data_IF_833908957557
#
_entry.id   IF_833908957557
#
_cell.length_a   1.000
_cell.length_b   1.000
_cell.length_c   1.000
_cell.angle_alpha   90.00
_cell.angle_beta   90.00
_cell.angle_gamma   90.00
#
_symmetry.space_group_name_H-M   'P 1'
#
loop_
_entity.id
_entity.type
_entity.pdbx_description
1 polymer ?
#
# COMPACT_ATOMS: atom_id res chain seq x y z
N UNK A 1 -9.60 -16.37 -13.46
CA UNK A 1 -8.23 -14.68 -12.97
C UNK A 1 -7.96 -14.83 -12.28
N UNK A 2 -6.35 -14.62 -11.87
CA UNK A 2 -5.41 -15.00 -10.82
C UNK A 2 -5.98 -13.53 -10.02
N UNK A 3 -6.30 -13.44 -8.71
CA UNK A 3 -6.56 -12.83 -7.39
C UNK A 3 -4.83 -11.50 -7.38
N UNK A 4 -5.27 -10.28 -7.55
CA UNK A 4 -3.99 -9.61 -7.37
C UNK A 4 -3.75 -9.56 -6.47
N UNK A 5 -3.05 -9.53 -5.79
CA UNK A 5 -2.58 -8.98 -4.14
C UNK A 5 -1.32 -7.76 -4.27
N UNK A 6 -1.52 -6.22 -3.45
CA UNK A 6 -0.84 -5.39 -3.61
C UNK A 6 0.25 -4.90 -2.64
N UNK A 7 1.11 -5.02 -2.42
CA UNK A 7 2.27 -5.01 -1.40
C UNK A 7 2.60 -3.17 -1.60
N UNK A 8 1.89 -2.95 -0.35
CA UNK A 8 2.40 -1.36 -0.35
C UNK A 8 3.70 -0.84 -0.11
N UNK A 9 4.20 -0.10 -0.72
CA UNK A 9 5.46 0.89 -0.97
C UNK A 9 6.03 0.95 0.85
N UNK A 10 7.08 1.26 1.04
CA UNK A 10 7.56 1.33 2.52
C UNK A 10 8.89 2.33 1.87
N UNK A 11 9.88 2.91 2.89
CA UNK A 11 10.79 3.70 2.40
C UNK A 11 11.95 2.23 2.29
N UNK A 12 13.26 3.01 1.51
CA UNK A 12 13.92 2.71 1.41
C UNK A 12 15.49 3.05 1.49
N UNK A 13 16.69 2.41 1.37
CA UNK A 13 18.03 3.46 1.43
C UNK A 13 18.38 4.75 0.32
N UNK A 14 18.50 5.07 0.24
CA UNK A 14 19.41 5.98 -1.13
C UNK A 14 19.95 4.93 -2.01
N UNK A 15 20.62 3.96 -1.86
CA UNK A 15 21.19 2.81 -2.70
C UNK A 15 20.24 2.01 -2.85
N UNK A 16 19.02 1.99 -2.62
CA UNK A 16 17.90 0.86 -3.39
C UNK A 16 17.84 0.04 -1.82
N UNK A 17 18.37 -0.28 -1.11
CA UNK A 17 18.21 -0.99 0.01
C UNK A 17 16.95 -1.30 0.81
N UNK A 18 16.20 -2.56 0.56
CA UNK A 18 14.61 -2.74 0.86
C UNK A 18 15.15 -2.56 2.55
N UNK A 19 13.97 -1.52 3.41
CA UNK A 19 13.72 -1.53 4.99
C UNK A 19 13.55 -3.06 5.49
N UNK A 20 13.82 -3.30 6.41
CA UNK A 20 13.25 -4.33 7.08
C UNK A 20 11.62 -4.62 7.20
N UNK A 21 10.76 -3.14 7.08
CA UNK A 21 9.58 -3.32 7.01
C UNK A 21 8.89 -3.80 5.34
N UNK A 22 10.10 -3.32 4.50
CA UNK A 22 9.35 -4.13 2.69
C UNK A 22 10.29 -5.46 2.94
N UNK A 23 11.18 -6.24 3.99
CA UNK A 23 11.24 -7.63 3.35
C UNK A 23 10.17 -8.26 4.65
N UNK A 24 9.50 -7.86 5.19
CA UNK A 24 8.30 -8.01 6.31
C UNK A 24 7.14 -8.47 5.27
N UNK A 25 6.75 -7.20 4.53
CA UNK A 25 5.80 -7.23 3.46
C UNK A 25 5.80 -8.56 2.39
N UNK A 26 7.63 -8.39 2.08
CA UNK A 26 7.23 -9.22 0.89
C UNK A 26 7.15 -10.57 1.01
N UNK A 27 7.51 -11.02 2.65
CA UNK A 27 7.77 -12.37 3.01
C UNK A 27 6.06 -12.92 3.41
N UNK A 28 5.48 -11.64 3.95
CA UNK A 28 4.25 -12.03 4.11
C UNK A 28 3.15 -12.28 2.81
N UNK A 29 3.67 -11.58 1.87
CA UNK A 29 3.12 -11.81 0.61
C UNK A 29 3.19 -13.10 -0.05
N UNK A 30 4.70 -13.46 -0.21
CA UNK A 30 5.13 -14.54 -0.89
C UNK A 30 4.88 -16.12 0.24
N UNK A 31 4.38 -15.46 1.13
CA UNK A 31 3.62 -16.89 1.92
C UNK A 31 1.94 -16.88 1.80
N UNK A 32 1.37 -16.06 1.60
CA UNK A 32 -0.03 -15.64 1.40
C UNK A 32 -0.15 -16.35 -0.46
N UNK A 33 1.01 -16.15 -1.02
CA UNK A 33 0.91 -16.95 -2.53
C UNK A 33 1.39 -18.66 -2.35
N UNK A 34 2.01 -18.96 -1.79
CA UNK A 34 2.56 -20.43 -0.79
C UNK A 34 0.77 -21.20 -0.95
N UNK A 35 0.43 -20.51 0.23
CA UNK A 35 -1.12 -20.79 0.50
C UNK A 35 -2.37 -20.60 -0.35
N UNK A 36 -2.32 -19.73 -1.20
CA UNK A 36 -3.07 -19.40 -2.26
C UNK A 36 -2.31 -19.31 -3.34
N UNK A 37 -2.33 -20.23 -4.56
CA UNK A 37 -1.44 -20.18 -5.75
C UNK A 37 -2.23 -19.24 -6.52
N UNK A 38 -3.34 -19.07 -6.92
CA UNK A 38 -4.25 -18.64 -7.74
C UNK A 38 -3.99 -16.49 -7.32
N UNK A 39 -3.21 -16.65 -6.29
CA UNK A 39 -2.72 -14.85 -6.01
C UNK A 39 -1.64 -14.54 -7.25
N UNK A 40 -1.16 -14.00 -7.84
CA UNK A 40 -0.22 -12.82 -8.79
C UNK A 40 0.01 -11.74 -7.57
N UNK A 41 1.21 -11.31 -7.21
CA UNK A 41 1.84 -10.47 -6.66
C UNK A 41 1.98 -9.08 -7.38
N UNK A 42 1.41 -7.62 -7.03
CA UNK A 42 2.12 -6.12 -7.23
C UNK A 42 3.05 -5.46 -6.05
N UNK A 43 3.55 -5.01 -6.44
CA UNK A 43 3.88 -3.52 -5.80
C UNK A 43 3.55 -2.41 -5.97
N UNK A 44 3.49 -1.30 -5.15
CA UNK A 44 3.09 -0.20 -5.33
C UNK A 44 4.71 0.61 -4.90
N UNK A 45 5.03 1.96 -5.27
CA UNK A 45 5.87 2.82 -5.02
C UNK A 45 6.95 3.45 -6.22
N UNK A 46 7.11 4.24 -6.09
CA UNK A 46 8.07 4.95 -7.11
C UNK A 46 9.26 6.17 -6.49
N UNK A 47 9.17 7.40 -6.62
CA UNK A 47 10.05 8.05 -5.65
C UNK A 47 9.90 8.76 -4.59
N UNK A 48 10.42 9.39 -4.14
CA UNK A 48 10.31 10.55 -3.06
C UNK A 48 11.21 10.85 -2.31
N UNK A 49 11.19 12.31 -1.83
CA UNK A 49 12.89 12.52 -0.97
C UNK A 49 12.36 12.09 0.60
N UNK A 50 11.74 11.39 1.33
CA UNK A 50 11.43 10.73 2.35
C UNK A 50 10.61 9.48 2.45
N UNK A 51 11.05 8.76 1.17
CA UNK A 51 10.47 7.43 0.87
C UNK A 51 11.68 7.17 -0.39
N UNK A 52 11.70 6.82 -1.47
CA UNK A 52 12.47 6.15 -2.03
C UNK A 52 13.63 7.37 -3.36
N UNK A 53 14.30 6.99 -2.63
CA UNK A 53 15.84 8.54 -2.91
C UNK A 53 16.59 7.79 -4.27
N UNK A 54 16.46 6.59 -4.31
CA UNK A 54 17.26 5.77 -5.51
C UNK A 54 17.24 6.17 -6.74
N UNK A 55 17.94 5.57 -7.50
CA UNK A 55 17.65 5.43 -8.92
C UNK A 55 16.59 4.70 -9.20
N UNK A 56 15.93 3.42 -8.50
CA UNK A 56 15.26 2.45 -9.15
C UNK A 56 13.87 2.79 -8.40
N UNK A 57 12.92 2.88 -9.14
CA UNK A 57 11.46 2.61 -8.51
C UNK A 57 11.64 1.74 -7.30
N UNK A 58 11.01 2.06 -6.31
CA UNK A 58 10.60 1.09 -4.98
C UNK A 58 9.89 -0.43 -5.11
N UNK A 59 9.08 -0.17 -6.23
CA UNK A 59 8.18 -1.66 -6.81
C UNK A 59 9.00 -2.42 -7.41
N UNK A 60 10.15 -1.45 -8.08
CA UNK A 60 10.87 -2.58 -9.04
C UNK A 60 12.48 -3.14 -8.28
N UNK A 61 12.56 -2.56 -6.91
CA UNK A 61 13.44 -3.01 -6.10
C UNK A 61 12.32 -4.28 -5.22
N UNK A 62 11.27 -4.14 -4.90
CA UNK A 62 10.47 -5.58 -4.86
C UNK A 62 10.36 -6.47 -5.59
N UNK A 63 9.71 -5.81 -6.85
CA UNK A 63 9.90 -6.95 -7.72
C UNK A 63 11.07 -8.43 -8.04
N UNK A 64 12.17 -7.10 -7.84
CA UNK A 64 13.76 -8.25 -8.28
C UNK A 64 13.31 -9.08 -7.20
N UNK A 65 13.13 -8.58 -5.48
CA UNK A 65 13.27 -9.67 -4.78
C UNK A 65 12.17 -10.26 -4.17
N UNK A 66 11.28 -10.16 -5.32
CA UNK A 66 9.85 -11.26 -5.65
C UNK A 66 10.78 -12.59 -6.49
N UNK A 67 10.95 -11.97 -7.69
CA UNK A 67 11.56 -12.73 -8.73
C UNK A 67 12.72 -13.57 -8.30
N UNK A 68 13.60 -13.09 -7.38
CA UNK A 68 14.77 -13.98 -6.82
C UNK A 68 14.12 -15.50 -5.94
N UNK A 69 13.27 -14.78 -5.24
CA UNK A 69 11.94 -15.97 -4.24
C UNK A 69 11.16 -17.03 -5.12
N UNK A 70 11.31 -16.64 -6.51
CA UNK A 70 10.38 -17.43 -7.42
C UNK A 70 8.69 -17.41 -7.34
N UNK A 71 8.61 -16.10 -6.90
CA UNK A 71 7.24 -15.83 -6.45
C UNK A 71 6.55 -15.12 -8.01
N UNK A 72 4.93 -15.95 -8.22
CA UNK A 72 4.81 -15.37 -9.71
C UNK A 72 4.09 -14.00 -9.65
N UNK A 73 4.50 -12.87 -10.23
CA UNK A 73 4.70 -11.88 -10.29
C UNK A 73 3.48 -11.56 -11.43
N UNK A 74 2.53 -10.51 -11.20
CA UNK A 74 1.54 -9.50 -12.45
C UNK A 74 2.43 -8.88 -13.20
N UNK A 75 1.81 -9.04 -14.61
CA UNK A 75 2.66 -8.18 -16.03
C UNK A 75 1.88 -6.65 -15.72
N UNK A 76 1.97 -6.22 -14.55
CA UNK A 76 2.02 -4.43 -14.87
C UNK A 76 2.91 -3.86 -15.74
N UNK A 77 2.94 -2.92 -16.28
CA UNK A 77 3.80 -1.81 -17.09
C UNK A 77 4.73 -1.23 -16.22
N UNK A 78 6.10 -1.08 -16.62
CA UNK A 78 7.37 0.05 -15.47
C UNK A 78 6.36 1.01 -15.74
N UNK A 79 5.49 1.77 -16.04
CA UNK A 79 4.77 3.12 -15.71
C UNK A 79 3.29 3.00 -15.13
N UNK A 80 2.93 1.43 -14.47
CA UNK A 80 2.26 1.46 -13.54
C UNK A 80 2.10 1.46 -12.17
N UNK A 81 1.52 2.45 -11.23
CA UNK A 81 1.68 1.83 -9.51
C UNK A 81 2.87 2.71 -8.69
N UNK A 82 3.63 3.85 -9.69
CA UNK A 82 4.65 4.41 -8.94
C UNK A 82 4.54 5.85 -8.07
N UNK A 83 3.76 5.56 -7.25
CA UNK A 83 2.91 6.24 -6.02
C UNK A 83 4.52 7.18 -4.93
N UNK A 84 3.98 7.71 -4.57
CA UNK A 84 4.95 8.71 -3.67
C UNK A 84 4.69 8.52 -2.45
N UNK A 85 3.11 8.14 -2.11
CA UNK A 85 2.74 8.22 -0.56
C UNK A 85 1.87 7.01 -0.45
N UNK A 86 1.33 6.83 0.77
CA UNK A 86 -0.21 5.85 0.76
C UNK A 86 -1.13 6.06 0.28
N UNK A 87 -1.74 7.71 -0.04
CA UNK A 87 -2.85 8.12 -0.83
C UNK A 87 -2.85 7.75 -2.33
N UNK A 88 -1.82 8.02 -2.69
CA UNK A 88 -1.46 7.62 -3.80
C UNK A 88 -1.26 6.25 -4.11
N UNK A 89 -0.84 5.12 -3.26
CA UNK A 89 -0.61 3.96 -3.24
C UNK A 89 -2.34 3.68 -3.37
N UNK A 90 -2.82 3.70 -2.54
CA UNK A 90 -4.60 3.55 -2.43
C UNK A 90 -4.98 3.84 -4.34
N UNK A 91 -5.09 4.91 -4.44
CA UNK A 91 -5.63 5.39 -4.92
C UNK A 91 -5.09 4.89 -6.84
N UNK A 92 -3.94 4.68 -7.02
CA UNK A 92 -3.22 3.91 -7.82
C UNK A 92 -3.95 2.04 -8.02
N UNK A 93 -3.79 1.81 -6.79
CA UNK A 93 -4.30 0.16 -6.58
C UNK A 93 -6.02 0.15 -6.99
N UNK A 94 -6.72 1.36 -6.76
CA UNK A 94 -8.13 1.18 -7.35
C UNK A 94 -8.35 1.59 -8.76
N UNK A 95 -7.89 2.20 -9.30
CA UNK A 95 -7.49 2.76 -10.48
C UNK A 95 -7.08 1.45 -11.45
N UNK A 96 -6.18 0.50 -10.67
CA UNK A 96 -5.83 -0.25 -11.48
C UNK A 96 -6.24 -1.45 -11.63
N UNK A 97 -7.26 -1.81 -10.26
CA UNK A 97 -8.12 -2.48 -10.29
C UNK A 97 -9.24 -3.02 -11.21
N UNK A 98 -10.14 -1.32 -10.85
CA UNK A 98 -10.80 -1.18 -11.78
C UNK A 98 -10.78 -1.00 -13.63
N UNK A 99 -9.30 -1.06 -13.88
CA UNK A 99 -9.11 -0.83 -15.24
C UNK A 99 -9.20 -2.21 -15.88
N UNK A 100 -8.37 -2.91 -14.75
CA UNK A 100 -8.52 -4.61 -15.64
C UNK A 100 -9.80 -5.26 -15.14
N UNK A 101 -10.99 -4.69 -14.24
CA UNK A 101 -12.25 -5.93 -13.95
C UNK A 101 -12.16 -6.52 -12.45
N UNK A 102 -11.17 -6.04 -11.64
CA UNK A 102 -10.54 -6.82 -10.77
C UNK A 102 -11.55 -6.48 -9.07
N UNK A 103 -12.97 -6.73 -9.18
CA UNK A 103 -13.43 -6.44 -7.97
C UNK A 103 -12.89 -6.97 -7.03
N UNK A 104 -12.01 -8.26 -7.03
CA UNK A 104 -11.49 -8.49 -5.44
C UNK A 104 -9.91 -8.86 -5.57
N UNK A 105 -9.49 -7.91 -4.29
CA UNK A 105 -7.61 -8.03 -4.77
C UNK A 105 -7.48 -8.11 -3.09
N UNK A 106 -6.20 -8.64 -3.17
CA UNK A 106 -5.79 -8.14 -1.59
C UNK A 106 -4.69 -6.76 -1.40
N UNK A 107 -4.43 -6.66 -0.61
CA UNK A 107 -3.56 -5.29 0.11
C UNK A 107 -2.54 -5.95 1.53
N UNK A 108 -1.04 -5.98 0.90
CA UNK A 108 -0.14 -6.60 1.84
C UNK A 108 0.30 -5.10 2.50
N UNK A 109 0.59 -5.41 3.94
CA UNK A 109 0.76 -3.68 4.49
C UNK A 109 1.54 -4.22 6.19
N UNK A 110 2.23 -2.99 6.62
CA UNK A 110 2.94 -3.75 8.12
C UNK A 110 1.65 -3.42 9.01
N UNK A 111 1.53 -4.34 9.88
CA UNK A 111 0.88 -4.03 11.39
C UNK A 111 -0.17 -2.78 11.80
N UNK A 112 1.74 -2.13 11.94
CA UNK A 112 1.55 -0.63 12.54
C UNK A 112 0.81 0.24 11.43
N UNK A 113 0.71 0.15 10.88
CA UNK A 113 0.24 0.32 9.41
C UNK A 113 -1.26 0.28 8.70
N UNK A 114 -1.64 -0.77 9.35
CA UNK A 114 -3.01 -1.98 8.38
C UNK A 114 -4.10 -0.65 8.83
N UNK A 115 -4.10 0.37 10.27
CA UNK A 115 -5.60 1.09 10.52
C UNK A 115 -5.44 2.22 9.17
N UNK A 116 -4.48 2.92 8.94
CA UNK A 116 -4.44 3.82 8.31
C UNK A 116 -4.66 3.72 7.13
N UNK A 117 -3.88 2.17 6.30
CA UNK A 117 -4.32 1.80 5.17
C UNK A 117 -5.39 1.75 4.72
N UNK A 118 -6.12 1.37 5.54
CA UNK A 118 -7.76 0.64 5.70
C UNK A 118 -8.46 2.07 5.15
N UNK A 119 -7.99 2.96 6.02
CA UNK A 119 -9.25 3.77 6.44
C UNK A 119 -8.86 4.88 5.22
N UNK A 120 -7.96 5.24 4.50
CA UNK A 120 -7.56 5.29 2.87
C UNK A 120 -8.36 4.82 2.13
N UNK A 121 -8.65 3.04 2.31
CA UNK A 121 -9.26 2.29 1.39
C UNK A 121 -10.76 3.12 1.66
N UNK A 122 -11.28 2.92 2.44
CA UNK A 122 -12.85 3.44 2.83
C UNK A 122 -13.17 4.82 2.57
N UNK A 123 -12.46 5.69 2.41
CA UNK A 123 -12.64 7.16 1.87
C UNK A 123 -12.67 6.80 0.18
N UNK A 124 -11.39 6.11 -0.16
CA UNK A 124 -11.47 6.53 -1.89
C UNK A 124 -12.50 5.39 -2.50
N UNK A 125 -12.53 4.45 -2.02
CA UNK A 125 -13.59 3.27 -2.20
C UNK A 125 -13.95 2.33 -1.94
N UNK A 126 -15.42 2.96 -0.85
CA UNK A 126 -16.08 2.53 0.33
C UNK A 126 -16.68 1.21 -0.44
N UNK A 127 -17.11 0.97 -1.58
CA UNK A 127 -17.70 -0.46 -2.02
C UNK A 127 -16.38 -1.18 -2.52
N UNK A 128 -15.41 -1.37 -2.66
CA UNK A 128 -14.27 -2.16 -3.03
C UNK A 128 -14.26 -3.37 -1.88
N UNK A 129 -14.38 -4.25 -2.57
CA UNK A 129 -14.10 -5.50 -1.93
C UNK A 129 -11.83 -5.97 -2.02
N UNK A 130 -12.02 -5.60 -0.31
CA UNK A 130 -10.27 -5.49 -0.39
C UNK A 130 -9.94 -6.64 1.20
N UNK A 131 -9.05 -7.93 1.06
CA UNK A 131 -8.70 -8.19 1.54
C UNK A 131 -6.85 -7.74 2.20
N UNK A 132 -7.56 -7.83 3.57
CA UNK A 132 -6.03 -6.81 4.18
C UNK A 132 -4.78 -7.93 4.81
N UNK A 133 -3.79 -8.14 4.70
CA UNK A 133 -2.70 -9.06 5.29
C UNK A 133 -1.85 -8.34 5.90
N UNK A 134 -1.71 -8.19 7.35
CA UNK A 134 -0.76 -7.68 8.26
C UNK A 134 0.67 -8.73 7.73
N UNK A 135 1.66 -7.76 7.77
CA UNK A 135 2.93 -8.15 7.79
C UNK A 135 3.37 -7.86 9.51
N UNK A 136 4.32 -8.85 10.09
CA UNK A 136 4.50 -8.58 11.70
C UNK A 136 5.63 -7.55 11.35
N UNK A 137 5.70 -6.67 12.09
CA UNK A 137 6.15 -5.20 12.28
C UNK A 137 7.05 -5.22 13.58
N UNK A 138 6.55 -6.25 14.33
CA UNK A 138 6.65 -5.97 15.92
C UNK A 138 8.66 -5.94 16.30
N UNK A 139 8.99 -6.29 15.43
CA UNK A 139 10.72 -6.20 15.47
C UNK A 139 11.34 -4.91 15.53
N UNK A 140 9.94 -4.15 15.55
CA UNK A 140 10.94 -2.68 15.35
C UNK A 140 11.33 -1.90 16.33
N UNK A 141 12.53 -2.11 17.37
CA UNK A 141 12.82 -1.23 18.62
C UNK A 141 12.09 0.05 19.05
N UNK A 142 12.07 0.48 17.65
CA UNK A 142 11.65 1.98 18.28
C UNK A 142 10.29 2.34 17.77
N UNK A 143 9.68 3.11 18.85
CA UNK A 143 8.22 3.54 19.01
C UNK A 143 7.64 4.58 17.83
N UNK A 144 8.77 4.91 17.14
CA UNK A 144 8.58 6.15 16.07
C UNK A 144 7.66 6.12 15.15
N UNK A 145 7.43 5.11 14.64
CA UNK A 145 7.16 3.99 13.77
C UNK A 145 5.52 4.18 13.98
N UNK A 146 4.93 3.74 15.24
CA UNK A 146 4.06 4.09 16.10
C UNK A 146 2.81 5.06 16.15
N UNK A 147 4.38 6.03 16.48
CA UNK A 147 3.80 7.80 16.96
C UNK A 147 3.59 8.09 15.29
N UNK A 148 3.99 7.91 14.91
CA UNK A 148 4.03 8.55 13.28
C UNK A 148 2.30 8.32 12.85
N UNK A 149 2.34 6.53 12.68
CA UNK A 149 0.91 6.18 12.29
C UNK A 149 -0.34 7.06 13.20
N UNK A 150 0.32 7.58 14.51
CA UNK A 150 -1.21 7.92 15.52
C UNK A 150 -1.09 9.13 14.79
N UNK A 151 -0.29 9.90 14.86
CA UNK A 151 -0.41 11.50 14.01
C UNK A 151 -0.99 11.42 13.05
N UNK A 152 -0.33 10.27 11.70
CA UNK A 152 -0.94 10.39 10.49
C UNK A 152 -2.36 10.30 10.43
N UNK A 153 -2.77 9.34 11.07
CA UNK A 153 -4.12 8.59 11.30
C UNK A 153 -5.10 10.01 11.92
N UNK A 154 -4.45 10.53 12.85
CA UNK A 154 -5.53 11.74 13.43
C UNK A 154 -5.58 13.10 12.25
N UNK A 155 -4.51 13.32 11.81
CA UNK A 155 -4.77 13.91 10.47
C UNK A 155 -5.76 13.78 9.85
N UNK A 156 -6.12 12.99 9.45
CA UNK A 156 -6.98 12.06 8.72
C UNK A 156 -8.07 12.17 8.98
N UNK A 157 -8.41 11.48 10.48
CA UNK A 157 -9.93 11.80 11.15
C UNK A 157 -9.92 13.22 11.33
N UNK A 158 -9.15 14.23 11.73
CA UNK A 158 -9.58 15.53 11.68
C UNK A 158 -9.86 16.54 10.27
N UNK A 159 -9.26 16.29 9.15
CA UNK A 159 -9.84 16.56 8.00
C UNK A 159 -10.92 15.87 7.36
N UNK A 160 -11.48 14.79 8.17
CA UNK A 160 -13.10 14.21 8.07
C UNK A 160 -12.73 13.06 6.60
N UNK A 161 -11.39 12.79 6.16
CA UNK A 161 -11.32 12.07 5.00
C UNK A 161 -9.99 12.09 4.20
N UNK A 162 -9.87 12.01 3.00
CA UNK A 162 -8.49 12.28 2.37
C UNK A 162 -8.56 13.09 1.35
N UNK A 163 -7.53 13.88 1.32
CA UNK A 163 -7.51 14.63 0.25
C UNK A 163 -6.98 14.35 -0.90
N UNK A 164 -7.38 14.37 -2.65
CA UNK A 164 -6.40 14.50 -3.69
C UNK A 164 -6.53 15.12 -4.50
N UNK A 165 -5.87 16.26 -4.71
CA UNK A 165 -5.56 17.95 -4.99
C UNK A 165 -5.91 18.42 -4.29
N UNK A 166 -6.96 19.30 -4.36
CA UNK A 166 -8.19 20.32 -4.15
C UNK A 166 -9.61 19.30 -3.54
N UNK A 167 -9.73 18.02 -3.72
CA UNK A 167 -10.88 17.05 -3.45
C UNK A 167 -10.80 16.57 -2.29
N UNK A 168 -12.05 16.78 -1.66
CA UNK A 168 -12.07 15.82 -0.08
C UNK A 168 -12.99 14.57 -0.72
N UNK A 169 -12.41 13.34 -0.51
CA UNK A 169 -13.19 12.29 -0.06
C UNK A 169 -13.02 12.21 1.42
N UNK A 170 -14.45 12.35 1.57
CA UNK A 170 -15.01 12.34 3.63
C UNK A 170 -14.77 10.42 2.95
N UNK A 171 -14.59 9.86 4.46
CA UNK A 171 -14.60 8.73 5.23
C UNK A 171 -16.20 8.41 5.18
N UNK A 172 -16.67 7.57 5.07
CA UNK A 172 -18.01 6.91 5.24
C UNK A 172 -18.74 7.36 6.49
N UNK A 173 -18.11 7.75 7.31
CA UNK A 173 -18.73 7.71 8.84
C UNK A 173 -18.02 9.15 9.34
N UNK A 174 -17.58 9.84 8.45
CA UNK A 174 -17.28 11.19 8.94
C UNK A 174 -18.44 11.83 8.74
N UNK A 175 -18.65 13.32 10.27
CA UNK A 175 -19.54 13.57 10.39
C UNK A 175 -20.06 14.76 9.16
N UNK A 176 -21.82 14.59 8.40
CA UNK A 176 -21.64 15.40 7.55
C UNK A 176 -21.72 16.88 7.76
N UNK A 177 -20.57 17.70 6.96
CA UNK A 177 -20.41 19.02 7.32
C UNK A 177 -21.88 19.50 6.21
N UNK A 178 -22.95 19.58 7.27
CA UNK A 178 -24.43 20.39 6.62
C UNK A 178 -24.00 21.82 6.37
N UNK A 179 -23.79 22.33 5.17
CA UNK A 179 -23.46 23.25 4.66
C UNK A 179 -24.70 24.67 4.94
N UNK A 180 -23.60 25.71 5.19
CA UNK A 180 -24.18 27.26 5.36
C UNK A 180 -24.75 27.29 4.23
#
# INVERSE_FOLDING_TARGET
MKKPVFILASPNSADGELSPMSIGRIERAVQLQQMQPDVVLLATGGFGDHFNMSNTPHRELVHQCLFIRGAAIDRATPADLLSANTVEDVWMIIAFARKRGCADYGVVTSSSHLKRCRYIFECLDPTARVDFFAADDSTNPDDAIGKHEVVAMERLVAQGGVMIGEVLHPHPDAPVRQGR
#
